data_IF_495391981156
#
_entry.id   IF_495391981156
#
_cell.length_a   1.000
_cell.length_b   1.000
_cell.length_c   1.000
_cell.angle_alpha   90.00
_cell.angle_beta   90.00
_cell.angle_gamma   90.00
#
_symmetry.space_group_name_H-M   'P 1'
#
loop_
_entity.id
_entity.type
_entity.pdbx_description
1 polymer ?
#
# COMPACT_ATOMS: atom_id res chain seq x y z
N UNK A 1 20.00 -0.14 15.28
CA UNK A 1 18.56 0.60 14.12
C UNK A 1 18.25 -0.63 13.65
N UNK A 2 16.89 -1.17 13.56
CA UNK A 2 16.37 -1.89 12.92
C UNK A 2 15.98 -1.58 11.63
N UNK A 3 16.86 -2.67 10.71
CA UNK A 3 16.61 -2.81 9.02
C UNK A 3 15.08 -2.41 8.63
N UNK A 4 14.34 -1.83 7.65
CA UNK A 4 13.13 -1.97 7.29
C UNK A 4 12.97 -1.75 5.89
N UNK A 5 12.55 -3.00 5.55
CA UNK A 5 12.21 -3.85 4.00
C UNK A 5 11.36 -3.73 3.67
N UNK A 6 10.83 -2.75 2.64
CA UNK A 6 9.38 -2.78 1.58
C UNK A 6 9.22 -4.11 1.21
N UNK A 7 8.12 -4.37 1.56
CA UNK A 7 7.65 -5.38 0.52
C UNK A 7 5.98 -5.36 0.13
N UNK A 8 5.37 -5.82 -0.89
CA UNK A 8 4.18 -6.04 -1.93
C UNK A 8 3.36 -6.95 -0.75
N UNK A 9 2.36 -6.90 -0.86
CA UNK A 9 1.49 -8.05 -0.40
C UNK A 9 1.29 -9.15 -2.11
N UNK A 10 0.85 -10.29 -1.80
CA UNK A 10 0.81 -11.22 -3.55
C UNK A 10 0.15 -10.72 -4.03
N UNK A 11 -0.77 -10.41 -4.18
CA UNK A 11 -2.03 -9.53 -5.15
C UNK A 11 -1.40 -8.18 -5.47
N UNK A 12 -0.87 -7.19 -4.76
CA UNK A 12 -0.27 -5.80 -5.33
C UNK A 12 1.45 -6.54 -5.85
N UNK A 13 1.87 -7.02 -6.13
CA UNK A 13 2.97 -7.64 -6.11
C UNK A 13 2.98 -8.61 -8.03
N UNK A 14 1.60 -9.47 -7.98
CA UNK A 14 1.08 -9.77 -9.20
C UNK A 14 0.54 -8.36 -10.18
N UNK A 15 -0.15 -7.64 -9.34
CA UNK A 15 -0.91 -6.70 -10.00
C UNK A 15 0.38 -5.56 -10.62
N UNK A 16 1.76 -5.47 -9.85
CA UNK A 16 2.76 -4.68 -10.65
C UNK A 16 3.30 -5.49 -11.81
N UNK A 17 3.61 -7.04 -11.55
CA UNK A 17 3.84 -7.67 -12.61
C UNK A 17 2.87 -7.69 -13.85
N UNK A 18 1.61 -7.73 -13.67
CA UNK A 18 0.84 -8.09 -14.53
C UNK A 18 0.94 -6.35 -15.31
N UNK A 19 0.92 -5.09 -14.98
CA UNK A 19 1.28 -3.94 -15.82
C UNK A 19 2.52 -3.24 -16.04
N UNK A 20 3.84 -4.08 -15.83
CA UNK A 20 5.01 -4.08 -15.94
C UNK A 20 4.75 -4.81 -17.62
N UNK A 21 4.46 -6.05 -17.61
CA UNK A 21 4.24 -6.83 -18.86
C UNK A 21 2.91 -5.54 -20.25
N UNK A 22 2.13 -5.21 -19.45
CA UNK A 22 1.68 -4.34 -20.07
C UNK A 22 2.47 -2.80 -20.68
N UNK A 23 2.88 -2.30 -20.09
CA UNK A 23 3.76 -1.47 -20.47
C UNK A 23 5.22 -1.58 -21.26
N UNK A 24 5.61 -2.75 -21.14
CA UNK A 24 6.56 -3.81 -22.16
C UNK A 24 5.88 -3.78 -23.63
N UNK A 25 4.45 -4.16 -23.63
CA UNK A 25 3.69 -4.26 -24.80
C UNK A 25 3.31 -2.78 -25.40
N UNK A 26 3.47 -1.55 -24.69
CA UNK A 26 3.45 -0.05 -25.17
C UNK A 26 1.62 -0.16 -24.77
N UNK A 27 0.99 -0.75 -23.91
CA UNK A 27 -0.12 -0.42 -23.12
C UNK A 27 -0.16 0.59 -22.02
N UNK A 28 -0.25 1.57 -22.03
CA UNK A 28 -0.36 2.43 -20.90
C UNK A 28 -1.25 2.29 -19.62
N UNK A 29 -2.65 1.42 -20.21
CA UNK A 29 -3.90 1.59 -19.24
C UNK A 29 -3.58 2.19 -18.15
N UNK A 30 -2.63 1.32 -17.48
CA UNK A 30 -1.99 1.06 -16.37
C UNK A 30 -0.63 2.38 -15.96
N UNK A 31 -0.46 2.54 -15.85
CA UNK A 31 1.06 3.58 -15.78
C UNK A 31 1.08 4.11 -15.05
N UNK A 32 -0.34 5.12 -14.50
CA UNK A 32 -0.71 5.50 -13.36
C UNK A 32 -0.35 5.12 -12.04
N UNK A 33 -1.19 3.76 -12.18
CA UNK A 33 -1.46 2.66 -10.62
C UNK A 33 0.60 2.23 -10.77
N UNK A 34 0.99 1.75 -11.98
CA UNK A 34 2.91 1.42 -11.43
C UNK A 34 3.37 2.26 -11.03
N UNK A 35 3.50 3.99 -11.23
CA UNK A 35 3.94 5.20 -10.73
C UNK A 35 3.85 5.19 -9.83
N UNK A 36 2.33 5.05 -8.92
CA UNK A 36 1.92 5.47 -7.32
C UNK A 36 2.78 3.89 -6.41
N UNK A 37 2.57 3.10 -6.92
CA UNK A 37 3.34 1.73 -6.31
C UNK A 37 4.30 2.12 -6.49
N UNK A 38 5.09 2.80 -7.42
CA UNK A 38 6.86 2.65 -7.11
C UNK A 38 7.14 3.54 -6.25
N UNK A 39 6.41 4.80 -6.42
CA UNK A 39 6.46 5.99 -5.47
C UNK A 39 6.00 5.27 -4.00
N UNK A 40 5.45 4.64 -3.99
CA UNK A 40 5.25 4.48 -2.34
C UNK A 40 6.17 3.10 -2.05
N UNK A 41 6.69 2.73 -2.51
CA UNK A 41 7.70 1.65 -2.45
C UNK A 41 9.23 2.74 -2.40
N UNK A 42 9.46 3.56 -3.40
CA UNK A 42 10.73 4.86 -2.83
C UNK A 42 10.30 5.33 -1.34
N UNK A 43 8.88 5.60 -1.27
CA UNK A 43 8.83 6.37 -0.09
C UNK A 43 9.17 6.01 1.25
N UNK A 44 9.08 4.02 1.11
CA UNK A 44 9.60 3.27 2.58
C UNK A 44 10.52 3.18 2.98
N UNK A 45 11.31 2.90 1.06
CA UNK A 45 13.09 2.61 1.43
C UNK A 45 13.52 4.13 1.45
N UNK A 46 12.93 5.17 1.07
CA UNK A 46 13.72 6.43 1.68
C UNK A 46 13.33 6.61 3.65
N UNK A 47 12.92 5.20 4.30
CA UNK A 47 12.48 5.51 5.80
C UNK A 47 11.87 6.43 6.19
N UNK A 48 10.72 6.92 5.56
CA UNK A 48 9.47 7.36 5.55
C UNK A 48 8.54 6.66 5.95
N UNK A 49 7.71 7.45 7.30
CA UNK A 49 6.58 6.96 7.75
C UNK A 49 5.35 7.31 7.26
N UNK A 50 4.19 6.44 7.54
CA UNK A 50 2.57 7.13 6.69
C UNK A 50 2.17 7.47 7.90
N UNK A 51 0.97 7.46 8.23
CA UNK A 51 0.23 7.88 9.48
C UNK A 51 -0.84 7.01 9.50
N UNK A 52 -0.25 6.25 11.02
CA UNK A 52 -1.12 5.44 11.97
C UNK A 52 -3.17 5.41 11.35
N UNK A 53 -3.83 4.62 10.73
CA UNK A 53 -5.12 4.57 11.15
C UNK A 53 -5.60 4.16 12.19
N UNK A 54 -6.60 4.72 12.75
CA UNK A 54 -7.27 4.64 14.33
C UNK A 54 -8.07 2.93 14.13
N UNK A 55 -8.05 2.25 14.44
CA UNK A 55 -8.98 0.44 14.61
C UNK A 55 -10.80 1.05 14.73
N UNK A 56 -10.77 2.21 15.06
CA UNK A 56 -12.51 2.69 15.12
C UNK A 56 -13.15 2.99 13.70
N UNK A 57 -12.08 3.20 12.44
CA UNK A 57 -12.64 3.67 11.53
C UNK A 57 -13.05 2.33 10.54
N UNK A 58 -13.83 2.23 9.55
CA UNK A 58 -14.34 1.28 9.10
C UNK A 58 -13.50 1.12 7.74
N UNK A 59 -12.45 1.61 7.48
CA UNK A 59 -11.35 1.53 6.62
C UNK A 59 -10.34 0.34 7.13
N UNK A 60 -10.10 0.42 8.38
CA UNK A 60 -9.35 -0.30 9.25
C UNK A 60 -9.78 -1.78 9.26
N UNK A 61 -11.13 -1.86 9.60
CA UNK A 61 -12.06 -2.78 9.55
C UNK A 61 -12.21 -3.59 8.27
N UNK A 62 -12.33 -2.63 7.28
CA UNK A 62 -11.96 -3.94 5.89
C UNK A 62 -10.53 -4.48 5.83
N UNK A 63 -9.40 -3.80 6.33
CA UNK A 63 -8.16 -4.44 5.65
C UNK A 63 -7.94 -5.19 6.97
N UNK A 64 -8.13 -5.11 8.51
CA UNK A 64 -8.18 -6.12 9.65
C UNK A 64 -9.40 -7.14 8.40
N UNK A 65 -10.42 -6.76 8.58
CA UNK A 65 -11.12 -8.43 8.06
C UNK A 65 -10.08 -9.30 6.43
N UNK A 66 -10.03 -8.16 5.71
CA UNK A 66 -9.14 -8.89 4.43
C UNK A 66 -8.24 -9.34 4.80
N UNK A 67 -7.09 -8.66 5.20
CA UNK A 67 -5.63 -9.23 5.36
C UNK A 67 -5.21 -10.07 7.45
N UNK A 68 -5.75 -9.75 8.40
CA UNK A 68 -5.45 -10.26 9.28
C UNK A 68 -4.65 -9.65 10.48
N UNK A 69 -4.60 -8.02 10.00
CA UNK A 69 -3.38 -7.12 10.52
C UNK A 69 -4.13 -6.33 11.73
N UNK A 70 -2.87 -6.34 12.61
CA UNK A 70 -3.23 -5.70 13.85
C UNK A 70 -2.78 -4.28 13.71
N UNK A 71 -2.12 -3.77 12.54
CA UNK A 71 -1.32 -2.00 12.91
C UNK A 71 -1.88 -1.51 11.15
N UNK A 72 -2.01 -1.05 11.16
CA UNK A 72 -2.35 -0.16 9.54
C UNK A 72 -2.06 1.10 9.28
N UNK A 73 -1.08 1.25 8.74
CA UNK A 73 -0.48 2.54 8.00
C UNK A 73 -1.00 3.49 6.86
N UNK A 74 -1.04 4.67 6.85
CA UNK A 74 -1.52 5.38 5.60
C UNK A 74 -0.60 6.23 4.97
N UNK A 75 -0.68 6.44 3.83
CA UNK A 75 0.58 7.38 2.95
C UNK A 75 -0.37 7.49 2.16
N UNK A 76 -0.60 9.47 2.34
CA UNK A 76 -0.99 10.38 1.52
C UNK A 76 0.23 10.06 0.37
N UNK A 77 0.10 9.43 -1.03
CA UNK A 77 0.86 10.02 -2.29
C UNK A 77 0.72 11.09 -2.58
N UNK A 78 -0.22 11.24 -3.01
CA UNK A 78 -1.06 12.69 -3.27
C UNK A 78 -2.10 13.35 -2.95
N UNK A 79 -2.42 14.49 -3.89
CA UNK A 79 -4.00 15.02 -2.87
C UNK A 79 -5.25 13.47 -3.07
N UNK A 80 -5.41 12.95 -3.71
CA UNK A 80 -6.34 12.08 -4.05
C UNK A 80 -6.29 10.68 -3.84
N UNK A 81 -4.37 10.18 -4.40
CA UNK A 81 -4.06 8.90 -4.13
C UNK A 81 -3.71 8.21 -3.07
N UNK A 82 -3.85 7.29 -2.25
CA UNK A 82 -3.99 6.51 -0.83
C UNK A 82 -2.59 5.04 -1.36
N UNK A 83 -1.59 5.35 0.26
CA UNK A 83 -1.57 3.18 -0.35
C UNK A 83 -1.57 3.11 1.52
N UNK A 84 -1.85 2.13 1.53
CA UNK A 84 -1.62 1.26 2.65
C UNK A 84 -0.74 0.23 3.26
N UNK A 85 0.04 0.15 4.45
CA UNK A 85 0.52 -0.86 4.30
C UNK A 85 0.33 -1.21 6.19
N UNK A 86 1.26 -2.31 6.41
CA UNK A 86 1.19 -2.63 7.65
C UNK A 86 3.07 -2.98 8.31
N UNK A 87 2.86 -3.56 9.17
CA UNK A 87 4.57 -3.52 10.21
C UNK A 87 4.03 -4.81 10.40
N UNK A 88 5.28 -5.73 10.00
CA UNK A 88 5.21 -7.25 10.80
C UNK A 88 6.92 -7.29 10.95
N UNK A 89 6.79 -7.97 12.10
CA UNK A 89 8.52 -8.58 12.74
C UNK A 89 8.78 -9.81 11.56
N UNK A 90 10.02 -9.05 11.11
CA UNK A 90 11.13 -9.72 10.29
C UNK A 90 11.90 -10.39 10.81
N UNK A 91 11.89 -10.51 12.51
CA UNK A 91 13.12 -10.98 13.17
C UNK A 91 13.59 -9.98 13.84
N UNK A 92 14.63 -10.46 14.47
CA UNK A 92 15.25 -9.55 15.86
C UNK A 92 15.45 -8.02 15.17
N UNK A 93 16.26 -7.61 14.32
CA UNK A 93 16.71 -6.61 13.66
C UNK A 93 15.67 -6.42 12.55
N UNK A 94 14.94 -6.71 12.17
CA UNK A 94 14.07 -6.37 10.62
C UNK A 94 12.84 -6.32 10.92
N UNK A 95 11.91 -4.84 10.19
CA UNK A 95 11.06 -4.69 10.28
C UNK A 95 10.74 -4.72 8.35
N UNK A 96 9.49 -5.84 8.24
CA UNK A 96 9.09 -5.84 7.27
C UNK A 96 7.91 -4.54 6.84
N UNK A 97 7.48 -4.33 6.21
CA UNK A 97 6.74 -3.08 5.84
C UNK A 97 5.95 -3.41 4.72
N UNK A 98 4.57 -4.24 4.53
CA UNK A 98 3.92 -4.93 3.77
C UNK A 98 3.30 -4.06 3.10
N UNK A 99 3.03 -3.28 1.86
CA UNK A 99 2.09 -2.55 1.10
C UNK A 99 0.94 -3.68 1.00
N UNK A 100 -0.20 -3.11 1.51
CA UNK A 100 -1.18 -4.19 1.18
C UNK A 100 -1.88 -3.55 -0.40
N UNK A 101 -1.98 -2.17 -0.37
CA UNK A 101 -2.89 -1.90 -1.78
C UNK A 101 -2.37 0.05 -2.12
N UNK A 102 -2.74 0.28 -3.07
CA UNK A 102 -3.10 1.54 -4.04
C UNK A 102 -3.99 1.66 -4.20
N UNK A 103 -4.42 2.64 -3.49
CA UNK A 103 -5.81 3.52 -4.32
C UNK A 103 -5.66 4.82 -4.96
N UNK A 104 -5.62 5.01 -6.15
CA UNK A 104 -5.97 6.20 -7.01
C UNK A 104 -7.16 7.24 -6.92
N UNK A 105 -7.93 7.53 -6.37
CA UNK A 105 -8.71 8.38 -5.99
C UNK A 105 -9.22 8.36 -4.59
N UNK A 106 -9.80 9.39 -4.11
CA UNK A 106 -10.12 9.23 -3.07
C UNK A 106 -11.92 8.61 -2.83
N UNK A 107 -12.68 8.58 -3.99
CA UNK A 107 -13.65 7.48 -4.12
C UNK A 107 -13.19 5.67 -3.92
N UNK A 108 -12.29 5.63 -3.69
CA UNK A 108 -12.25 3.94 -4.31
C UNK A 108 -11.50 3.42 -2.21
N UNK A 109 -11.18 4.60 -1.94
CA UNK A 109 -10.97 4.59 -0.29
C UNK A 109 -12.41 4.41 0.35
N UNK A 110 -13.30 6.19 -0.02
CA UNK A 110 -14.30 5.99 0.76
C UNK A 110 -15.48 4.61 0.42
N UNK A 111 -15.21 3.94 -0.77
CA UNK A 111 -16.16 2.83 -1.30
C UNK A 111 -15.39 1.78 -0.15
N UNK A 112 -14.29 1.12 -0.11
CA UNK A 112 -13.66 0.27 0.30
C UNK A 112 -13.85 0.22 2.09
N UNK A 113 -14.03 1.68 2.49
CA UNK A 113 -14.08 1.86 3.76
C UNK A 113 -15.69 1.68 4.38
N UNK A 114 -16.38 1.97 3.02
CA UNK A 114 -18.15 2.37 3.48
C UNK A 114 -18.48 3.46 3.97
N UNK A 115 -17.92 4.69 3.61
CA UNK A 115 -18.26 6.01 4.08
C UNK A 115 -18.98 6.37 2.73
N UNK A 116 -20.71 6.51 3.22
CA UNK A 116 -21.60 6.84 2.14
C UNK A 116 -21.49 8.79 1.74
#
# INVERSE_FOLDING_TARGET
>A
MKEIIPKLSQELFQTKIRIEEELTQGNKTNEELYNLITKTIDFLKAKRTGEPISKKLPIYKYFEKQYGITNLFLIKISKEARAFYTNISGGEYQILQIILEVHKTHKEYEKKGGYN
#
